data_IF_741842936910
#
_entry.id   IF_741842936910
#
_cell.length_a   1.000
_cell.length_b   1.000
_cell.length_c   1.000
_cell.angle_alpha   90.00
_cell.angle_beta   90.00
_cell.angle_gamma   90.00
#
_symmetry.space_group_name_H-M   'P 1'
#
loop_
_entity.id
_entity.type
_entity.pdbx_description
1 polymer ?
#
# COMPACT_ATOMS: atom_id res chain seq x y z
N UNK A 1 -7.19 14.65 83.39
CA UNK A 1 -7.65 14.76 82.06
C UNK A 1 -6.66 14.80 80.69
N UNK A 2 -5.93 15.61 80.68
CA UNK A 2 -4.96 16.16 79.57
C UNK A 2 -4.33 15.21 79.00
N UNK A 3 -3.24 14.08 80.01
CA UNK A 3 -2.26 13.30 79.58
C UNK A 3 -3.48 11.54 78.77
N UNK A 4 -4.75 11.40 79.11
CA UNK A 4 -5.36 10.51 78.35
C UNK A 4 -5.65 10.83 76.76
N UNK A 5 -5.86 12.53 76.47
CA UNK A 5 -6.42 12.91 75.62
C UNK A 5 -5.09 12.53 74.20
N UNK A 6 -4.03 13.16 75.35
CA UNK A 6 -2.37 13.13 74.21
C UNK A 6 -2.38 11.52 73.48
N UNK A 7 -2.44 10.43 75.09
CA UNK A 7 -2.12 9.62 74.22
C UNK A 7 -2.56 8.98 73.21
N UNK A 8 -3.86 9.10 73.38
CA UNK A 8 -5.09 8.67 72.54
C UNK A 8 -5.05 9.52 71.10
N UNK A 9 -4.30 10.50 71.03
CA UNK A 9 -4.08 11.49 69.61
C UNK A 9 -2.97 10.83 69.48
N UNK A 10 -2.07 10.45 70.05
CA UNK A 10 -0.21 9.73 69.52
C UNK A 10 -0.90 8.58 68.99
N UNK A 11 -1.59 7.62 69.86
CA UNK A 11 -1.67 6.10 69.17
C UNK A 11 -2.24 6.40 67.82
N UNK A 12 -3.47 7.28 67.90
CA UNK A 12 -4.50 7.33 66.53
C UNK A 12 -3.36 7.80 65.24
N UNK A 13 -2.45 8.84 65.78
CA UNK A 13 -1.35 8.98 64.27
C UNK A 13 -0.52 8.19 63.87
N UNK A 14 0.35 7.24 65.26
CA UNK A 14 0.77 5.76 65.07
C UNK A 14 -0.23 4.43 63.81
N UNK A 15 -0.83 4.76 64.06
CA UNK A 15 -1.87 3.67 63.24
C UNK A 15 -2.14 4.23 61.95
N UNK A 16 -2.58 6.25 61.48
CA UNK A 16 -2.49 6.63 60.39
C UNK A 16 -1.15 6.40 59.31
N UNK A 17 0.07 6.17 60.45
CA UNK A 17 1.54 6.52 59.98
C UNK A 17 1.89 4.96 59.27
N UNK A 18 1.67 4.18 59.99
CA UNK A 18 1.64 2.53 59.64
C UNK A 18 0.97 2.28 58.27
N UNK A 19 -0.47 2.58 58.27
CA UNK A 19 -1.59 2.43 57.22
C UNK A 19 -0.93 3.27 56.11
N UNK A 20 -0.28 4.53 56.09
CA UNK A 20 0.74 5.34 55.02
C UNK A 20 1.65 4.37 54.59
N UNK A 21 2.38 3.94 55.82
CA UNK A 21 3.90 3.40 55.24
C UNK A 21 3.61 2.16 54.15
N UNK A 22 2.47 1.13 54.60
CA UNK A 22 2.04 -0.02 54.07
C UNK A 22 1.59 0.22 52.56
N UNK A 23 0.81 1.60 52.56
CA UNK A 23 0.37 2.31 51.03
C UNK A 23 1.34 2.27 50.02
N UNK A 24 2.49 3.26 50.90
CA UNK A 24 3.63 3.88 50.09
C UNK A 24 4.28 2.82 49.75
N UNK A 25 4.87 1.79 50.76
CA UNK A 25 5.46 0.23 49.97
C UNK A 25 4.66 -0.65 48.76
N UNK A 26 3.45 -0.58 49.00
CA UNK A 26 2.89 -1.00 47.99
C UNK A 26 3.32 -0.26 46.30
N UNK A 27 3.23 1.26 46.14
CA UNK A 27 3.24 1.83 45.32
C UNK A 27 4.53 1.95 44.98
N UNK A 28 5.61 1.16 45.80
CA UNK A 28 6.62 1.76 45.48
C UNK A 28 7.24 0.47 44.82
N UNK A 29 6.29 -0.63 45.34
CA UNK A 29 6.65 -1.82 44.83
C UNK A 29 6.03 -2.12 42.98
N UNK A 30 5.20 -1.43 42.83
CA UNK A 30 4.05 -1.26 41.76
C UNK A 30 5.27 -0.87 40.86
N UNK A 31 5.62 0.22 41.40
CA UNK A 31 6.25 0.89 40.40
C UNK A 31 7.78 0.89 40.12
N UNK A 32 8.08 0.16 40.91
CA UNK A 32 9.43 -0.87 40.50
C UNK A 32 9.30 -1.85 39.72
N UNK A 33 8.06 -2.57 39.70
CA UNK A 33 7.79 -3.58 38.96
C UNK A 33 7.21 -2.75 37.24
N UNK A 34 6.88 -2.25 37.19
CA UNK A 34 6.53 -0.98 35.78
C UNK A 34 8.08 -0.21 35.39
N UNK A 35 8.69 -0.39 36.07
CA UNK A 35 10.10 0.34 35.77
C UNK A 35 10.57 -0.59 34.91
N UNK A 36 10.45 -1.95 35.50
CA UNK A 36 11.33 -3.00 34.92
C UNK A 36 10.89 -3.58 33.29
N UNK A 37 9.42 -3.62 33.56
CA UNK A 37 9.07 -3.33 31.84
C UNK A 37 9.01 -2.84 31.10
N UNK A 38 8.92 -1.49 31.75
CA UNK A 38 9.43 -0.57 30.68
C UNK A 38 11.27 -0.87 30.33
N UNK A 39 11.66 -1.28 30.94
CA UNK A 39 13.34 -1.33 30.71
C UNK A 39 13.31 -2.34 29.88
N UNK A 40 12.63 -4.04 29.73
CA UNK A 40 12.67 -4.63 28.79
C UNK A 40 11.61 -4.44 27.23
N UNK A 41 10.90 -3.58 27.35
CA UNK A 41 10.04 -2.89 26.17
C UNK A 41 10.99 -1.96 25.89
N UNK A 42 11.81 -1.67 26.31
CA UNK A 42 12.68 -0.09 25.15
C UNK A 42 13.99 -1.03 25.32
N UNK A 43 14.23 -2.33 25.81
CA UNK A 43 15.74 -3.23 24.70
C UNK A 43 14.99 -3.85 23.76
N UNK A 44 13.38 -4.41 24.10
CA UNK A 44 12.93 -5.13 23.05
C UNK A 44 12.78 -4.07 21.71
N UNK A 45 12.12 -2.74 21.55
CA UNK A 45 12.07 -2.19 20.76
C UNK A 45 13.40 -1.13 20.33
N UNK A 46 14.60 -1.41 20.94
CA UNK A 46 15.91 -0.90 20.48
C UNK A 46 16.09 -2.26 19.64
N UNK A 47 16.06 -3.31 19.67
CA UNK A 47 16.36 -4.34 19.02
C UNK A 47 15.37 -4.60 17.60
N UNK A 48 14.40 -4.19 17.61
CA UNK A 48 13.15 -4.26 16.14
C UNK A 48 14.25 -2.96 15.20
N UNK A 49 14.21 -1.88 16.00
CA UNK A 49 14.75 -0.56 15.42
C UNK A 49 16.04 -0.91 14.80
N UNK A 50 17.33 -1.79 15.50
CA UNK A 50 18.74 -2.40 14.89
C UNK A 50 18.19 -2.89 14.17
N UNK A 51 17.62 -4.08 13.86
CA UNK A 51 17.28 -5.17 12.44
C UNK A 51 16.29 -4.49 11.26
N UNK A 52 15.47 -3.27 11.72
CA UNK A 52 15.04 -2.35 10.76
C UNK A 52 15.86 -1.62 9.91
N UNK A 53 16.81 -1.41 10.72
CA UNK A 53 18.01 -0.39 10.04
C UNK A 53 18.49 -1.12 9.00
N UNK A 54 18.96 -2.24 9.92
CA UNK A 54 20.31 -3.20 9.01
C UNK A 54 19.35 -3.39 7.63
N UNK A 55 17.88 -4.13 7.72
CA UNK A 55 16.97 -4.43 6.50
C UNK A 55 17.43 -3.51 5.52
N UNK A 56 17.02 -1.92 6.16
CA UNK A 56 16.73 -0.60 5.14
C UNK A 56 18.74 -0.59 4.46
N UNK A 57 19.42 -0.84 5.33
CA UNK A 57 20.52 -0.59 4.80
C UNK A 57 21.07 -2.05 3.90
N UNK A 58 20.69 -2.74 4.03
CA UNK A 58 20.85 -4.03 2.88
C UNK A 58 19.78 -3.63 1.50
N UNK A 59 18.62 -2.92 1.18
CA UNK A 59 17.81 -2.43 0.92
C UNK A 59 18.43 -1.29 -0.08
N UNK A 60 18.91 -0.24 0.72
CA UNK A 60 19.39 0.77 -0.40
C UNK A 60 21.10 0.23 -1.24
N UNK A 61 22.13 -0.60 -0.43
CA UNK A 61 22.92 -1.44 -1.37
C UNK A 61 22.42 -2.41 -2.19
N UNK A 62 21.23 -2.99 -1.94
CA UNK A 62 20.94 -4.21 -2.97
C UNK A 62 20.80 -3.50 -4.65
N UNK A 63 21.30 -3.75 -5.36
CA UNK A 63 21.03 -3.10 -6.76
C UNK A 63 20.06 -3.74 -7.55
N UNK A 64 18.87 -4.71 -6.80
CA UNK A 64 17.99 -5.38 -7.85
C UNK A 64 16.74 -4.70 -7.12
N UNK A 65 15.73 -4.49 -7.84
CA UNK A 65 14.12 -4.40 -7.46
C UNK A 65 13.34 -4.86 -7.45
N UNK A 66 12.55 -5.76 -6.65
CA UNK A 66 11.72 -6.49 -6.77
C UNK A 66 10.26 -6.09 -7.30
N UNK A 67 9.73 -5.79 -7.96
CA UNK A 67 8.16 -5.99 -8.77
C UNK A 67 7.35 -6.89 -8.83
N UNK A 68 7.73 -7.97 -8.46
CA UNK A 68 7.05 -9.45 -8.42
C UNK A 68 7.29 -10.53 -7.19
N UNK A 69 5.98 -10.27 -7.07
CA UNK A 69 5.54 -11.23 -5.64
C UNK A 69 5.57 -13.04 -6.06
N UNK A 70 6.52 -13.58 -5.38
CA UNK A 70 6.40 -14.77 -5.92
C UNK A 70 5.06 -15.55 -5.35
N UNK A 71 4.98 -15.27 -4.13
CA UNK A 71 3.84 -16.03 -2.97
C UNK A 71 2.26 -15.97 -3.65
N UNK A 72 2.53 -14.64 -4.29
CA UNK A 72 0.98 -14.09 -4.99
C UNK A 72 0.80 -14.44 -6.38
N UNK A 73 1.76 -14.67 -6.81
CA UNK A 73 2.47 -14.77 -8.38
C UNK A 73 2.10 -13.58 -9.01
N UNK A 74 1.80 -12.18 -8.45
CA UNK A 74 1.51 -11.24 -9.61
C UNK A 74 2.80 -10.19 -8.96
N UNK A 75 2.62 -9.18 -9.88
CA UNK A 75 3.05 -7.61 -10.08
C UNK A 75 2.94 -7.26 -8.91
N UNK A 76 3.28 -6.11 -8.33
CA UNK A 76 3.28 -4.57 -7.42
C UNK A 76 2.31 -3.90 -8.17
N UNK A 77 1.67 -3.72 -7.26
CA UNK A 77 0.42 -2.38 -7.94
C UNK A 77 1.17 -1.01 -8.23
N UNK A 78 1.98 -0.62 -7.75
CA UNK A 78 2.59 0.41 -8.21
C UNK A 78 3.54 0.08 -10.05
N UNK A 79 3.87 -1.21 -10.12
CA UNK A 79 4.12 -1.20 -11.61
C UNK A 79 3.08 -0.90 -12.33
N UNK A 80 1.88 -1.66 -12.00
CA UNK A 80 0.50 -1.63 -12.76
C UNK A 80 0.60 0.24 -13.21
N UNK A 81 0.58 0.94 -12.08
CA UNK A 81 -0.04 1.85 -12.42
C UNK A 81 1.35 2.65 -13.11
N UNK A 82 2.48 2.50 -12.60
CA UNK A 82 3.52 3.12 -13.54
C UNK A 82 3.14 2.47 -15.58
N UNK A 83 2.83 1.49 -15.82
CA UNK A 83 2.60 0.90 -16.70
C UNK A 83 1.55 1.80 -17.28
N UNK A 84 0.13 1.57 -16.85
CA UNK A 84 -0.83 2.49 -17.06
C UNK A 84 -0.40 3.81 -17.86
N UNK A 85 0.22 4.26 -16.87
CA UNK A 85 0.47 6.00 -17.26
C UNK A 85 1.67 5.93 -18.15
N UNK A 86 2.29 4.87 -18.63
CA UNK A 86 3.11 4.90 -19.96
C UNK A 86 2.47 5.08 -20.94
N UNK A 87 1.58 3.58 -20.97
CA UNK A 87 0.37 3.53 -22.03
C UNK A 87 -0.57 4.82 -22.47
N UNK A 88 -0.97 5.82 -21.07
CA UNK A 88 -1.51 6.55 -21.24
C UNK A 88 -0.60 8.01 -22.20
N UNK A 89 0.70 7.86 -21.91
CA UNK A 89 1.77 8.73 -22.58
C UNK A 89 2.34 8.07 -24.22
N UNK A 90 1.54 6.84 -24.61
CA UNK A 90 1.28 6.36 -25.92
C UNK A 90 2.49 5.51 -26.30
N UNK A 91 3.24 5.15 -24.59
CA UNK A 91 4.55 4.04 -25.34
C UNK A 91 4.26 2.46 -25.67
N UNK A 92 4.45 2.44 -26.56
CA UNK A 92 4.57 1.09 -27.56
C UNK A 92 4.92 -0.13 -26.07
N UNK A 93 3.55 -1.31 -26.10
CA UNK A 93 3.94 -2.09 -25.32
C UNK A 93 5.58 -2.98 -25.33
N UNK A 94 6.49 -2.96 -26.31
CA UNK A 94 7.31 -3.37 -26.34
C UNK A 94 8.42 -2.61 -25.79
N UNK A 95 8.26 -1.35 -25.96
CA UNK A 95 9.03 -0.37 -25.05
C UNK A 95 8.85 -0.07 -23.40
N UNK A 96 7.66 -0.17 -23.19
CA UNK A 96 7.73 -0.22 -21.69
C UNK A 96 8.15 -0.92 -20.79
N UNK A 97 8.93 -1.93 -20.76
CA UNK A 97 10.22 -2.72 -20.24
C UNK A 97 11.37 -2.17 -20.49
N UNK A 98 11.62 -1.72 -21.96
CA UNK A 98 13.17 -0.96 -21.96
C UNK A 98 12.88 0.13 -20.96
N UNK A 99 11.80 1.28 -21.06
CA UNK A 99 11.65 2.19 -20.71
C UNK A 99 12.06 2.09 -18.76
N UNK A 100 11.37 1.30 -18.23
CA UNK A 100 11.50 1.25 -16.74
C UNK A 100 12.64 0.79 -16.66
N UNK A 101 13.68 -0.14 -16.91
CA UNK A 101 14.95 0.08 -17.27
C UNK A 101 15.77 0.54 -17.30
N UNK A 102 15.43 1.69 -18.29
CA UNK A 102 16.11 2.82 -18.13
C UNK A 102 16.63 3.80 -17.57
N UNK A 103 15.04 3.93 -17.18
CA UNK A 103 14.92 4.81 -15.89
C UNK A 103 15.75 4.23 -14.37
N UNK A 104 15.13 3.50 -14.12
CA UNK A 104 15.97 2.39 -12.74
C UNK A 104 17.33 2.55 -13.06
N UNK A 105 18.17 2.49 -14.24
CA UNK A 105 19.49 2.59 -14.33
C UNK A 105 20.25 4.35 -13.69
N UNK A 106 19.70 4.79 -13.92
CA UNK A 106 19.24 6.53 -13.64
C UNK A 106 20.23 6.03 -11.65
N UNK A 107 19.18 5.35 -11.17
CA UNK A 107 19.58 5.42 -9.51
C UNK A 107 20.11 3.98 -9.51
N UNK A 108 21.09 3.46 -10.38
CA UNK A 108 22.22 2.39 -10.30
C UNK A 108 20.92 0.89 -9.60
N UNK A 109 19.76 0.96 -9.95
CA UNK A 109 18.77 -0.38 -9.58
C UNK A 109 18.76 -0.80 -11.21
N UNK A 110 18.27 -2.09 -10.97
CA UNK A 110 17.81 -3.44 -11.86
C UNK A 110 16.84 -3.89 -12.01
N UNK A 111 15.63 -4.03 -12.32
CA UNK A 111 14.31 -4.50 -12.17
C UNK A 111 14.60 -6.64 -12.07
N UNK A 112 14.39 -7.28 -11.18
CA UNK A 112 14.70 -9.04 -11.58
C UNK A 112 14.11 -9.24 -12.37
N UNK A 113 12.86 -8.72 -12.54
CA UNK A 113 11.49 -9.21 -13.75
C UNK A 113 10.54 -8.10 -13.76
N UNK A 114 10.62 -8.21 -15.17
CA UNK A 114 9.52 -6.87 -15.60
C UNK A 114 8.42 -7.88 -16.72
N UNK A 115 6.79 -7.37 -16.50
CA UNK A 115 5.92 -7.76 -17.66
C UNK A 115 6.30 -7.83 -18.71
N UNK A 116 5.58 -9.00 -19.67
CA UNK A 116 6.57 -9.30 -21.30
C UNK A 116 5.39 -8.40 -21.57
N UNK A 117 5.67 -8.26 -22.99
CA UNK A 117 4.86 -7.35 -23.94
C UNK A 117 3.42 -7.81 -23.77
N UNK A 118 2.95 -9.10 -24.36
CA UNK A 118 2.25 -9.88 -24.26
C UNK A 118 1.18 -9.27 -22.73
N UNK A 119 1.53 -9.92 -21.31
CA UNK A 119 1.09 -9.66 -20.10
C UNK A 119 1.11 -8.07 -20.14
N UNK A 120 1.69 -6.95 -20.83
CA UNK A 120 1.03 -5.56 -20.56
C UNK A 120 -0.17 -5.15 -21.45
N UNK A 121 -0.38 -5.97 -22.65
CA UNK A 121 -1.41 -6.11 -23.63
C UNK A 121 -2.93 -6.59 -22.86
N UNK A 122 -2.66 -7.44 -22.11
CA UNK A 122 -4.19 -8.03 -21.43
C UNK A 122 -3.89 -6.79 -20.53
N UNK A 123 -3.02 -6.29 -19.57
CA UNK A 123 -3.20 -5.41 -18.44
C UNK A 123 -4.08 -4.10 -19.12
N UNK A 124 -3.65 -3.82 -20.72
CA UNK A 124 -4.52 -2.51 -21.53
C UNK A 124 -6.04 -2.86 -21.57
N UNK A 125 -6.11 -4.43 -21.80
CA UNK A 125 -7.66 -5.09 -22.29
C UNK A 125 -8.43 -5.18 -21.44
N UNK A 126 -7.85 -5.56 -20.17
CA UNK A 126 -8.75 -5.42 -18.35
C UNK A 126 -9.17 -3.91 -17.99
N UNK A 127 -8.23 -3.10 -18.35
CA UNK A 127 -8.36 -1.85 -18.02
C UNK A 127 -9.46 -1.21 -19.00
N UNK A 128 -9.27 -1.38 -20.45
CA UNK A 128 -10.77 -1.32 -21.09
C UNK A 128 -12.23 -1.72 -21.11
N UNK A 129 -12.24 -3.20 -20.70
CA UNK A 129 -13.53 -3.96 -19.54
C UNK A 129 -14.01 -3.51 -18.71
N UNK A 130 -13.14 -3.13 -17.81
CA UNK A 130 -13.23 -2.00 -16.21
C UNK A 130 -13.74 -0.92 -16.92
N UNK A 131 -13.25 -0.27 -18.24
CA UNK A 131 -13.68 1.08 -18.30
C UNK A 131 -15.20 1.08 -19.03
N UNK A 132 -15.47 -0.08 -19.74
CA UNK A 132 -16.76 -0.51 -20.72
C UNK A 132 -18.06 -0.90 -19.23
N UNK A 133 -17.29 -1.76 -18.58
CA UNK A 133 -18.22 -2.07 -17.09
C UNK A 133 -18.86 -0.63 -16.37
N UNK A 134 -17.88 0.04 -16.08
CA UNK A 134 -18.27 1.06 -14.91
C UNK A 134 -19.29 2.13 -16.21
N UNK A 135 -19.26 2.24 -17.66
CA UNK A 135 -20.31 3.04 -18.39
C UNK A 135 -21.32 1.96 -18.63
N UNK A 136 -21.38 0.62 -18.69
CA UNK A 136 -22.69 0.02 -18.54
C UNK A 136 -23.57 -0.04 -17.07
N UNK A 137 -22.79 0.60 -16.24
CA UNK A 137 -23.33 0.73 -14.95
C UNK A 137 -24.04 2.13 -14.78
N UNK A 138 -23.60 3.21 -15.17
CA UNK A 138 -23.77 4.52 -15.01
C UNK A 138 -25.36 4.95 -15.68
N UNK A 139 -26.04 4.34 -16.93
CA UNK A 139 -26.99 4.78 -17.77
C UNK A 139 -28.00 3.88 -17.97
N UNK A 140 -29.02 3.91 -17.66
CA UNK A 140 -30.46 2.63 -18.00
C UNK A 140 -31.03 2.95 -19.27
N UNK A 141 -29.98 3.94 -19.98
CA UNK A 141 -30.86 3.75 -21.03
C UNK A 141 -29.51 4.26 -22.41
N UNK A 142 -28.29 3.73 -22.21
CA UNK A 142 -27.09 4.01 -23.11
C UNK A 142 -27.39 2.54 -24.14
N UNK A 143 -26.73 2.88 -25.04
CA UNK A 143 -26.71 1.90 -26.34
C UNK A 143 -25.38 1.71 -27.21
N UNK A 144 -24.83 0.79 -26.60
CA UNK A 144 -23.44 0.56 -27.52
C UNK A 144 -23.27 0.28 -28.88
N UNK A 145 -22.81 1.09 -29.46
CA UNK A 145 -22.58 0.62 -31.31
C UNK A 145 -21.55 0.06 -31.58
N UNK A 146 -21.02 -0.96 -32.49
CA UNK A 146 -20.22 -1.39 -32.70
C UNK A 146 -20.02 -1.68 -34.00
N UNK A 147 -18.81 -0.90 -35.47
CA UNK A 147 -19.02 -1.24 -36.51
C UNK A 147 -17.76 -1.68 -36.73
N UNK A 148 -17.55 -2.47 -37.73
CA UNK A 148 -16.01 -3.04 -37.69
C UNK A 148 -15.91 -2.87 -39.64
N UNK A 149 -14.79 -2.41 -39.93
CA UNK A 149 -14.39 -2.58 -41.37
C UNK A 149 -12.89 -3.00 -41.80
N UNK A 150 -13.11 -3.35 -42.96
CA UNK A 150 -11.38 -3.75 -43.17
C UNK A 150 -11.14 -2.93 -44.07
N UNK A 151 -10.00 -2.54 -44.13
CA UNK A 151 -9.66 -1.71 -45.06
C UNK A 151 -7.72 -1.63 -44.77
N UNK A 152 -6.89 -1.86 -46.14
CA UNK A 152 -5.44 -1.79 -46.45
C UNK A 152 -5.11 -3.43 -45.36
N UNK A 153 -5.82 -4.54 -45.19
CA UNK A 153 -5.76 -5.91 -44.83
C UNK A 153 -5.80 -5.73 -43.34
N UNK A 154 -6.79 -4.24 -42.88
CA UNK A 154 -6.42 -4.77 -41.57
C UNK A 154 -7.46 -4.56 -41.06
N UNK A 155 -8.26 -5.10 -39.75
CA UNK A 155 -9.25 -5.11 -39.27
C UNK A 155 -9.56 -3.61 -37.88
N UNK A 156 -10.39 -2.57 -38.54
CA UNK A 156 -10.82 -1.80 -37.13
C UNK A 156 -12.02 -1.60 -36.93
N UNK A 157 -11.99 -1.56 -35.67
CA UNK A 157 -13.44 -1.60 -34.86
C UNK A 157 -14.05 0.46 -34.50
N UNK A 158 -14.70 0.73 -35.30
CA UNK A 158 -15.57 1.93 -34.07
C UNK A 158 -16.72 1.78 -33.66
N UNK A 159 -16.32 1.97 -32.10
CA UNK A 159 -17.30 2.29 -30.85
C UNK A 159 -17.83 3.54 -30.89
N UNK A 160 -19.14 3.53 -30.71
CA UNK A 160 -20.00 4.69 -30.32
C UNK A 160 -20.95 4.59 -29.36
N UNK A 161 -21.25 5.19 -28.51
CA UNK A 161 -22.00 5.19 -27.69
C UNK A 161 -23.09 6.21 -27.15
N UNK A 162 -24.88 5.97 -27.24
CA UNK A 162 -25.68 6.77 -27.82
C UNK A 162 -26.34 6.74 -26.30
N UNK A 163 -26.19 7.72 -25.89
CA UNK A 163 -27.77 8.26 -24.79
C UNK A 163 -28.93 9.06 -25.75
N UNK A 164 -30.04 8.81 -24.45
CA UNK A 164 -31.30 9.85 -25.58
C UNK A 164 -31.40 11.00 -25.84
N UNK A 165 -30.08 11.96 -25.61
CA UNK A 165 -29.45 12.71 -26.49
C UNK A 165 -28.29 13.13 -27.49
N UNK A 166 -27.37 12.07 -27.27
CA UNK A 166 -26.11 12.72 -27.72
C UNK A 166 -25.26 10.85 -27.93
N UNK A 167 -24.94 11.21 -29.07
CA UNK A 167 -24.08 10.13 -30.21
C UNK A 167 -22.42 10.48 -29.15
N UNK A 168 -21.78 9.47 -28.42
CA UNK A 168 -20.39 10.10 -28.30
C UNK A 168 -19.70 8.92 -29.11
N UNK A 169 -18.72 9.31 -29.61
CA UNK A 169 -17.87 8.46 -30.30
C UNK A 169 -16.66 8.11 -29.66
N UNK A 170 -16.52 6.69 -28.99
CA UNK A 170 -15.85 6.35 -28.03
C UNK A 170 -14.03 5.75 -28.22
N UNK A 171 -14.26 5.49 -29.45
CA UNK A 171 -13.28 5.30 -30.07
C UNK A 171 -13.01 4.24 -31.12
N UNK A 172 -11.96 4.45 -32.15
CA UNK A 172 -11.64 3.88 -32.97
C UNK A 172 -10.37 2.65 -32.91
N UNK A 173 -10.20 1.58 -33.00
CA UNK A 173 -9.37 0.22 -32.53
C UNK A 173 -8.99 -0.11 -33.62
N UNK A 174 -7.93 -0.65 -34.23
CA UNK A 174 -7.23 -1.55 -35.13
C UNK A 174 -7.24 -2.78 -34.37
N UNK A 175 -8.10 -4.04 -34.52
CA UNK A 175 -7.90 -4.93 -34.04
C UNK A 175 -7.51 -6.92 -35.25
N UNK A 176 -6.32 -6.47 -35.78
CA UNK A 176 -6.03 -7.65 -36.90
C UNK A 176 -5.60 -7.41 -37.77
N UNK A 177 -5.10 -8.34 -38.35
CA UNK A 177 -4.17 -8.73 -39.60
C UNK A 177 -5.59 -9.24 -40.55
#
# INVERSE_FOLDING_TARGET
>A
MYCREQVRKMEGQGKQDETQVITLSEKVNNLKEINRNNKTLIDSLMNENNELKERLDEIKESENVNFYDKSKNAYDLNLHLCVYELLDHHVAYSNIGPVIKSVLKLVNKKPERLPSPSTIENWSLERGLLAKKHLSVQSEHTTLYSDGASKFGCKWGAFATSDTRKLFITGIERYGN
#
